data_IF_439971585837
#
_entry.id   IF_439971585837
#
_cell.length_a   1.000
_cell.length_b   1.000
_cell.length_c   1.000
_cell.angle_alpha   90.00
_cell.angle_beta   90.00
_cell.angle_gamma   90.00
#
_symmetry.space_group_name_H-M   'P 1'
#
loop_
_entity.id
_entity.type
_entity.pdbx_description
1 polymer ?
#
# COMPACT_ATOMS: atom_id res chain seq x y z
N UNK A 1 -21.08 -25.36 -47.81
CA UNK A 1 -19.89 -25.21 -48.56
C UNK A 1 -18.95 -26.14 -47.54
N UNK A 2 -18.94 -26.89 -47.46
CA UNK A 2 -17.63 -27.64 -47.03
C UNK A 2 -16.35 -27.60 -47.11
N UNK A 3 -15.17 -27.42 -46.17
CA UNK A 3 -14.03 -27.91 -46.50
C UNK A 3 -13.59 -27.79 -45.00
N UNK A 4 -12.58 -28.70 -44.91
CA UNK A 4 -11.84 -29.76 -44.26
C UNK A 4 -10.65 -29.35 -44.19
N UNK A 5 -10.27 -29.62 -42.51
CA UNK A 5 -8.76 -29.91 -42.09
C UNK A 5 -7.76 -30.18 -42.45
N UNK A 6 -6.82 -29.17 -41.88
CA UNK A 6 -5.51 -30.34 -41.95
C UNK A 6 -4.91 -29.37 -40.98
N UNK A 7 -3.98 -30.76 -39.97
CA UNK A 7 -3.43 -30.28 -39.02
C UNK A 7 -2.01 -30.78 -39.85
N UNK A 8 -0.78 -29.77 -38.96
CA UNK A 8 0.08 -30.56 -38.79
C UNK A 8 1.28 -29.66 -37.93
N UNK A 9 1.53 -30.57 -37.05
CA UNK A 9 2.52 -30.34 -36.38
C UNK A 9 4.02 -30.82 -36.40
N UNK A 10 4.67 -30.19 -35.77
CA UNK A 10 6.22 -30.57 -36.16
C UNK A 10 6.40 -31.00 -34.96
N UNK A 11 7.60 -32.29 -34.93
CA UNK A 11 8.19 -32.94 -33.96
C UNK A 11 9.38 -32.51 -33.37
N UNK A 12 9.60 -32.17 -32.70
CA UNK A 12 10.99 -32.33 -31.94
C UNK A 12 11.64 -33.27 -31.08
N UNK A 13 12.84 -33.35 -31.64
CA UNK A 13 13.83 -34.44 -30.81
C UNK A 13 14.26 -33.73 -29.41
N UNK A 14 14.09 -35.07 -28.59
CA UNK A 14 14.31 -34.95 -27.27
C UNK A 14 16.19 -34.68 -27.32
N UNK A 15 16.41 -34.01 -25.96
CA UNK A 15 17.57 -34.54 -25.43
C UNK A 15 17.40 -34.59 -24.34
N UNK A 16 18.72 -35.22 -23.69
CA UNK A 16 18.84 -36.56 -22.29
C UNK A 16 19.23 -35.49 -21.72
N UNK A 17 18.15 -34.97 -20.34
CA UNK A 17 18.83 -34.55 -19.27
C UNK A 17 19.22 -35.63 -18.23
N UNK A 18 20.50 -35.72 -17.89
CA UNK A 18 21.82 -36.07 -17.03
C UNK A 18 21.08 -36.08 -15.88
N UNK A 19 20.22 -37.53 -15.19
CA UNK A 19 20.20 -37.71 -13.74
C UNK A 19 21.67 -37.75 -13.24
N UNK A 20 21.40 -36.40 -11.78
CA UNK A 20 22.48 -36.60 -11.20
C UNK A 20 22.29 -37.60 -10.02
N UNK A 21 22.76 -38.26 -9.95
CA UNK A 21 22.27 -39.40 -8.43
C UNK A 21 22.79 -38.69 -7.50
N UNK A 22 21.79 -38.81 -6.57
CA UNK A 22 22.04 -38.41 -5.14
C UNK A 22 22.66 -39.57 -4.07
N UNK A 23 23.68 -39.39 -3.94
CA UNK A 23 24.81 -40.04 -3.05
C UNK A 23 24.06 -40.34 -1.62
N UNK A 24 23.56 -40.78 -1.29
CA UNK A 24 23.49 -40.89 0.10
C UNK A 24 24.34 -41.86 0.77
N UNK A 25 24.82 -41.33 1.83
CA UNK A 25 26.26 -41.82 2.28
C UNK A 25 25.67 -43.75 3.62
N UNK A 26 25.80 -44.43 3.46
CA UNK A 26 25.57 -46.03 4.10
C UNK A 26 26.38 -45.66 5.24
N UNK A 27 25.74 -45.40 6.69
CA UNK A 27 26.38 -45.23 7.40
C UNK A 27 26.31 -47.11 8.14
N UNK A 28 27.57 -46.92 8.25
CA UNK A 28 28.24 -48.18 8.77
C UNK A 28 27.98 -48.95 10.15
N UNK A 29 27.41 -50.00 10.30
CA UNK A 29 26.90 -50.24 12.07
C UNK A 29 27.91 -50.93 12.70
N UNK A 30 29.05 -50.68 12.10
CA UNK A 30 30.31 -51.22 13.73
C UNK A 30 30.60 -50.37 14.53
N UNK A 31 30.48 -48.92 14.42
CA UNK A 31 30.11 -48.25 15.43
C UNK A 31 29.82 -47.48 16.74
N UNK A 32 28.04 -48.36 16.35
CA UNK A 32 27.48 -48.30 17.80
C UNK A 32 27.86 -48.83 18.58
N UNK A 33 28.61 -49.94 18.77
CA UNK A 33 28.56 -51.05 19.76
C UNK A 33 29.65 -50.83 20.81
N UNK A 34 30.36 -49.54 20.00
CA UNK A 34 31.57 -49.25 21.34
C UNK A 34 31.17 -48.42 22.54
N UNK A 35 30.11 -47.54 22.08
CA UNK A 35 29.60 -46.13 22.39
C UNK A 35 28.58 -46.90 24.37
N UNK A 36 27.94 -48.12 24.05
CA UNK A 36 26.91 -48.19 24.54
C UNK A 36 27.86 -49.05 25.91
N UNK A 37 29.02 -49.80 25.85
CA UNK A 37 29.67 -50.36 27.16
C UNK A 37 30.22 -49.33 27.33
N UNK A 38 30.68 -47.82 27.58
CA UNK A 38 31.30 -47.00 28.13
C UNK A 38 29.88 -46.23 29.59
N UNK A 39 28.93 -46.45 29.04
CA UNK A 39 27.84 -45.47 30.13
C UNK A 39 27.24 -46.93 31.68
N UNK A 40 27.83 -48.53 30.91
CA UNK A 40 27.43 -49.34 31.79
C UNK A 40 28.58 -49.23 33.02
N UNK A 41 29.21 -48.47 33.36
CA UNK A 41 30.87 -49.15 34.32
C UNK A 41 30.69 -47.72 34.95
N UNK A 42 29.72 -46.59 35.07
CA UNK A 42 29.92 -45.41 36.15
C UNK A 42 28.64 -45.47 36.82
N UNK A 43 27.40 -46.54 36.97
CA UNK A 43 26.92 -46.77 38.04
C UNK A 43 26.91 -47.37 39.28
N UNK A 44 28.07 -47.62 39.42
CA UNK A 44 28.85 -48.90 40.77
C UNK A 44 29.68 -48.40 41.83
N UNK A 45 29.33 -47.05 41.61
CA UNK A 45 30.50 -46.84 43.27
C UNK A 45 29.61 -45.78 44.10
N UNK A 46 29.03 -45.92 44.67
CA UNK A 46 28.36 -45.30 46.31
C UNK A 46 27.79 -46.45 47.25
N UNK A 47 28.78 -47.06 47.70
CA UNK A 47 28.15 -47.78 48.79
C UNK A 47 28.28 -46.58 50.83
N UNK A 48 26.63 -47.38 50.94
CA UNK A 48 27.01 -47.08 52.77
C UNK A 48 27.87 -46.33 53.43
N UNK A 49 27.88 -44.90 54.04
CA UNK A 49 28.11 -44.97 55.17
C UNK A 49 27.02 -44.07 56.26
N UNK A 50 26.23 -45.37 57.40
CA UNK A 50 25.63 -44.58 58.17
C UNK A 50 26.52 -43.41 58.68
N UNK A 51 25.63 -42.75 59.09
CA UNK A 51 25.57 -41.20 60.44
C UNK A 51 24.62 -40.89 61.03
N UNK A 52 24.10 -41.20 62.05
CA UNK A 52 23.15 -40.58 62.57
C UNK A 52 22.68 -39.24 63.30
N UNK A 53 22.64 -38.38 62.82
CA UNK A 53 22.53 -37.17 63.68
C UNK A 53 20.59 -36.29 63.26
N UNK A 54 20.31 -37.11 64.72
CA UNK A 54 19.52 -35.60 65.23
C UNK A 54 18.42 -34.75 64.85
N UNK A 55 17.17 -34.59 64.27
CA UNK A 55 16.20 -33.38 64.52
C UNK A 55 15.96 -32.31 63.52
N UNK A 56 15.38 -32.50 62.56
CA UNK A 56 14.96 -31.33 61.67
C UNK A 56 13.80 -31.40 61.62
N UNK A 57 12.37 -31.65 62.25
CA UNK A 57 10.70 -31.59 61.49
C UNK A 57 10.38 -30.24 60.48
N UNK A 58 11.28 -30.40 59.39
CA UNK A 58 10.04 -29.33 58.53
C UNK A 58 8.88 -29.93 58.70
N UNK A 59 8.12 -28.81 58.55
CA UNK A 59 7.21 -28.74 59.37
C UNK A 59 6.02 -28.74 58.20
N UNK A 60 5.47 -29.78 57.46
CA UNK A 60 4.34 -29.95 57.09
C UNK A 60 3.52 -28.18 56.83
N UNK A 61 3.53 -27.73 55.83
CA UNK A 61 2.71 -26.62 55.83
C UNK A 61 1.36 -26.18 56.48
N UNK A 62 1.34 -25.85 57.19
CA UNK A 62 0.00 -25.78 58.07
C UNK A 62 -0.86 -24.71 56.87
N UNK A 63 -2.10 -24.47 57.36
CA UNK A 63 -3.30 -23.86 56.27
C UNK A 63 -2.18 -22.62 55.61
N UNK A 64 -1.91 -22.29 54.89
CA UNK A 64 -1.03 -20.99 55.02
C UNK A 64 -2.08 -19.56 54.58
N UNK A 65 -1.87 -18.72 55.71
CA UNK A 65 -2.55 -17.27 55.69
C UNK A 65 -2.86 -16.65 54.69
N UNK A 66 -3.60 -15.88 54.40
CA UNK A 66 -4.15 -15.63 52.98
C UNK A 66 -2.69 -15.04 52.02
N UNK A 67 -2.96 -15.02 51.18
CA UNK A 67 -2.11 -15.33 49.64
C UNK A 67 -1.76 -12.97 50.14
N UNK A 68 -0.76 -12.78 50.03
CA UNK A 68 -0.61 -11.13 49.84
C UNK A 68 -0.68 -11.04 48.07
N UNK A 69 -1.62 -10.48 47.66
CA UNK A 69 -1.45 -10.03 46.26
C UNK A 69 -1.61 -8.76 45.90
N UNK A 70 -0.85 -8.39 44.98
CA UNK A 70 -0.78 -6.95 44.32
C UNK A 70 -2.13 -6.82 43.37
N UNK A 71 -2.95 -5.68 43.62
CA UNK A 71 -4.47 -5.50 42.44
C UNK A 71 -3.93 -4.18 41.86
N UNK A 72 -4.70 -3.79 40.30
CA UNK A 72 -4.84 -2.49 40.02
C UNK A 72 -6.11 -2.12 39.65
N UNK A 73 -6.85 -1.23 40.34
CA UNK A 73 -7.63 -0.88 39.95
C UNK A 73 -8.05 -0.50 38.51
N UNK A 74 -8.75 -0.93 37.81
CA UNK A 74 -9.15 -1.13 36.20
C UNK A 74 -10.24 0.32 36.02
N UNK A 75 -10.01 0.65 34.77
CA UNK A 75 -10.74 1.93 34.53
C UNK A 75 -11.00 2.20 33.44
N UNK A 76 -12.06 2.43 33.29
CA UNK A 76 -12.37 2.57 31.60
C UNK A 76 -12.24 3.36 30.66
N UNK A 77 -11.11 3.17 29.57
CA UNK A 77 -10.24 3.60 29.04
C UNK A 77 -10.20 3.84 27.42
N UNK A 78 -9.96 4.84 26.64
CA UNK A 78 -9.65 4.86 25.25
C UNK A 78 -8.58 3.69 24.83
N UNK A 79 -8.79 2.96 24.20
CA UNK A 79 -7.73 1.99 23.41
C UNK A 79 -8.28 2.12 22.09
N UNK A 80 -7.02 2.74 20.96
CA UNK A 80 -7.19 3.27 19.42
C UNK A 80 -7.53 1.84 18.99
N UNK A 81 -8.11 1.15 18.02
CA UNK A 81 -7.85 0.36 16.85
C UNK A 81 -6.91 0.46 15.46
N UNK A 82 -5.24 0.33 16.06
CA UNK A 82 -4.37 0.48 15.29
C UNK A 82 -4.47 -0.73 14.46
N UNK A 83 -4.76 -0.64 13.44
CA UNK A 83 -4.03 -1.98 11.99
C UNK A 83 -3.00 -1.32 11.31
N UNK A 84 -2.31 -2.57 11.24
CA UNK A 84 -1.31 -2.11 10.05
C UNK A 84 -1.53 -3.50 8.89
N UNK A 85 -1.53 -2.33 7.98
CA UNK A 85 -1.60 -3.28 6.81
C UNK A 85 -0.80 -3.06 5.43
N UNK A 86 -0.43 -4.14 4.62
CA UNK A 86 0.31 -3.59 3.52
C UNK A 86 -0.23 -3.14 2.38
N UNK A 87 0.61 -1.83 2.09
CA UNK A 87 0.53 -1.49 0.85
C UNK A 87 1.43 -1.15 0.11
N UNK A 88 0.91 -1.03 -1.46
CA UNK A 88 1.93 -0.39 -2.32
C UNK A 88 1.87 1.02 -2.55
N UNK A 89 2.56 1.92 -2.95
CA UNK A 89 3.24 2.84 -3.35
C UNK A 89 2.48 2.97 -4.57
N UNK A 90 2.02 3.66 -5.43
CA UNK A 90 1.24 4.01 -6.62
C UNK A 90 1.60 5.56 -7.01
N UNK A 91 1.98 5.85 -8.28
CA UNK A 91 1.70 7.18 -8.96
C UNK A 91 1.08 7.87 -8.91
N UNK A 92 0.60 9.62 -8.35
CA UNK A 92 -0.87 10.10 -8.54
C UNK A 92 -0.90 10.22 -9.82
N UNK A 93 -0.08 10.56 -10.57
CA UNK A 93 -0.89 10.51 -11.82
C UNK A 93 0.41 9.61 -13.01
N UNK A 94 0.28 9.11 -14.08
CA UNK A 94 1.40 8.79 -15.08
C UNK A 94 0.84 9.04 -15.94
N UNK A 95 1.66 9.71 -17.08
CA UNK A 95 1.11 9.66 -18.64
C UNK A 95 1.99 9.44 -19.39
N UNK A 96 1.18 8.92 -20.27
CA UNK A 96 2.34 8.54 -22.18
C UNK A 96 2.29 9.03 -22.96
N UNK A 97 3.48 9.46 -22.95
CA UNK A 97 4.15 10.14 -24.54
C UNK A 97 3.81 9.44 -25.40
N UNK A 98 3.23 9.80 -26.64
CA UNK A 98 2.77 8.97 -27.88
C UNK A 98 2.78 10.08 -29.25
N UNK A 99 3.35 10.05 -30.29
CA UNK A 99 3.21 11.01 -31.00
C UNK A 99 1.79 10.72 -31.97
N UNK A 100 1.35 12.15 -32.06
CA UNK A 100 0.46 12.20 -33.11
C UNK A 100 0.35 12.58 -34.72
N UNK A 101 1.97 12.80 -35.00
CA UNK A 101 2.07 12.81 -36.31
C UNK A 101 2.93 11.98 -36.60
N UNK A 102 3.29 11.49 -38.13
CA UNK A 102 4.45 10.12 -38.33
C UNK A 102 5.83 11.44 -38.70
N UNK A 103 6.95 10.91 -38.73
CA UNK A 103 8.14 11.81 -39.06
C UNK A 103 9.37 10.95 -38.69
N UNK A 104 10.83 11.61 -38.72
CA UNK A 104 11.74 11.44 -38.15
C UNK A 104 12.05 11.93 -36.70
N UNK A 105 12.22 11.67 -35.75
CA UNK A 105 13.29 12.77 -34.37
C UNK A 105 14.23 13.33 -34.71
N UNK A 106 13.93 14.89 -34.76
CA UNK A 106 14.80 15.64 -35.28
C UNK A 106 16.16 15.83 -33.59
N UNK A 107 15.55 15.92 -32.65
CA UNK A 107 15.75 16.84 -31.26
C UNK A 107 14.76 16.43 -30.08
N UNK A 108 15.68 15.72 -29.00
CA UNK A 108 14.93 15.29 -27.86
C UNK A 108 15.42 16.24 -26.76
N UNK A 109 14.38 17.27 -26.15
CA UNK A 109 14.91 18.44 -25.55
C UNK A 109 14.43 18.00 -24.40
N UNK A 110 15.17 17.58 -23.36
CA UNK A 110 14.97 16.63 -22.55
C UNK A 110 16.32 16.42 -21.83
N UNK A 111 16.13 15.91 -20.22
CA UNK A 111 17.30 15.00 -19.84
C UNK A 111 16.23 13.67 -19.08
N UNK A 112 17.17 12.73 -19.37
CA UNK A 112 15.95 11.22 -18.43
C UNK A 112 16.16 11.57 -17.52
N UNK A 113 14.95 11.19 -16.57
CA UNK A 113 15.28 11.35 -15.02
C UNK A 113 14.59 12.64 -14.35
N UNK A 114 14.85 13.67 -15.29
CA UNK A 114 14.68 15.31 -15.23
C UNK A 114 13.33 15.11 -14.57
N UNK A 115 12.76 16.42 -14.00
CA UNK A 115 11.56 16.90 -13.83
C UNK A 115 11.13 17.71 -15.16
N UNK A 116 9.89 17.51 -15.82
CA UNK A 116 9.39 18.72 -16.62
C UNK A 116 7.83 19.15 -16.40
N UNK A 117 8.04 20.26 -17.18
CA UNK A 117 6.35 20.63 -16.64
C UNK A 117 5.44 20.84 -17.76
N UNK A 118 4.22 20.72 -17.63
CA UNK A 118 3.58 20.71 -18.38
C UNK A 118 3.26 21.73 -19.41
N UNK A 119 3.35 21.42 -21.21
CA UNK A 119 3.61 22.21 -22.02
C UNK A 119 5.00 22.18 -22.38
N UNK A 120 6.28 21.40 -21.68
CA UNK A 120 7.27 21.79 -21.97
C UNK A 120 7.43 21.11 -23.41
N UNK A 121 8.18 21.59 -24.58
CA UNK A 121 8.08 20.66 -25.57
C UNK A 121 9.45 19.20 -25.64
N UNK A 122 9.50 18.20 -25.68
CA UNK A 122 10.21 17.22 -25.65
C UNK A 122 11.11 16.41 -26.64
N UNK A 123 9.87 16.34 -27.68
CA UNK A 123 10.83 15.87 -28.49
C UNK A 123 10.12 16.99 -29.70
N UNK A 124 11.21 17.00 -30.98
CA UNK A 124 10.93 17.99 -32.30
C UNK A 124 11.12 16.81 -33.18
N UNK A 125 9.74 16.49 -33.83
CA UNK A 125 9.66 15.65 -35.20
C UNK A 125 9.89 16.39 -36.37
N UNK A 126 10.54 16.10 -37.07
CA UNK A 126 11.09 17.01 -38.63
C UNK A 126 9.74 17.65 -39.40
N UNK A 127 9.27 19.32 -39.41
CA UNK A 127 8.19 19.66 -39.76
C UNK A 127 8.06 20.14 -40.70
N UNK A 128 9.16 19.90 -41.97
CA UNK A 128 9.11 20.25 -43.48
C UNK A 128 8.04 19.83 -44.10
N UNK A 129 7.78 18.72 -44.08
CA UNK A 129 6.41 17.90 -44.70
C UNK A 129 5.41 19.04 -44.13
N UNK A 130 5.44 19.50 -42.97
CA UNK A 130 4.12 19.82 -42.33
C UNK A 130 4.05 21.08 -42.74
N UNK A 131 5.07 21.92 -42.93
CA UNK A 131 5.32 23.29 -42.83
C UNK A 131 5.10 23.85 -44.71
N UNK A 132 5.62 22.65 -45.40
CA UNK A 132 5.00 23.33 -46.72
C UNK A 132 3.32 22.50 -46.91
N UNK A 133 2.63 21.59 -46.57
CA UNK A 133 0.94 21.58 -46.31
C UNK A 133 0.52 22.47 -45.46
N UNK A 134 1.13 23.23 -45.06
CA UNK A 134 0.07 24.22 -44.41
C UNK A 134 0.78 25.81 -44.96
N UNK A 135 1.66 25.70 -45.87
CA UNK A 135 1.85 27.01 -46.70
C UNK A 135 1.04 26.81 -48.48
N UNK A 136 0.84 25.42 -48.34
CA UNK A 136 0.27 24.94 -49.74
C UNK A 136 -1.67 25.63 -49.01
N UNK A 137 -2.10 24.85 -48.08
CA UNK A 137 -3.52 24.87 -47.85
C UNK A 137 -3.33 26.63 -47.16
N UNK A 138 -2.72 27.35 -46.74
CA UNK A 138 -2.59 29.35 -46.90
C UNK A 138 -2.45 29.60 -48.11
N UNK A 139 -1.78 29.92 -49.57
CA UNK A 139 -2.06 29.63 -50.41
C UNK A 139 -3.65 29.17 -51.14
N UNK A 140 -3.92 28.43 -50.80
CA UNK A 140 -5.37 27.91 -51.75
C UNK A 140 -6.49 29.27 -50.67
N UNK A 141 -6.49 29.42 -49.29
CA UNK A 141 -7.41 30.08 -48.64
C UNK A 141 -7.15 31.38 -49.24
N UNK A 142 -5.88 32.13 -49.67
CA UNK A 142 -5.61 33.62 -50.39
C UNK A 142 -6.29 33.41 -51.49
N UNK A 143 -6.17 32.34 -52.54
CA UNK A 143 -7.22 32.27 -53.96
C UNK A 143 -8.60 32.27 -53.17
N UNK A 144 -8.97 31.46 -52.66
CA UNK A 144 -10.35 31.41 -52.41
C UNK A 144 -10.82 33.11 -51.69
N UNK A 145 -10.24 33.56 -51.16
CA UNK A 145 -11.03 35.02 -50.69
C UNK A 145 -10.61 35.78 -51.75
N UNK A 146 -9.59 35.72 -52.51
CA UNK A 146 -9.54 36.61 -54.17
C UNK A 146 -10.81 36.73 -54.84
N UNK A 147 -11.25 35.32 -54.90
CA UNK A 147 -12.70 34.65 -55.69
C UNK A 147 -13.53 35.35 -54.80
N UNK A 148 -13.76 35.21 -53.35
CA UNK A 148 -15.28 35.08 -52.89
C UNK A 148 -15.34 37.33 -53.18
N UNK A 149 -14.03 37.98 -52.85
CA UNK A 149 -14.26 39.36 -53.27
C UNK A 149 -14.46 39.96 -54.72
N UNK A 150 -14.37 39.06 -55.52
CA UNK A 150 -14.38 39.46 -57.00
C UNK A 150 -15.72 39.18 -57.09
N UNK A 151 -16.50 38.34 -56.39
CA UNK A 151 -17.57 37.83 -56.57
C UNK A 151 -18.81 38.57 -55.76
N UNK A 152 -18.74 39.02 -54.76
CA UNK A 152 -19.00 39.83 -53.83
C UNK A 152 -19.04 41.37 -54.23
N UNK A 153 -17.93 41.71 -54.94
CA UNK A 153 -17.94 43.06 -55.87
C UNK A 153 -18.98 43.17 -56.76
N UNK A 154 -18.86 41.91 -57.61
CA UNK A 154 -19.88 41.70 -58.83
C UNK A 154 -21.59 41.98 -58.71
N UNK A 155 -21.64 40.82 -57.29
CA UNK A 155 -23.07 41.31 -56.74
C UNK A 155 -23.41 42.33 -56.44
N UNK A 156 -22.45 43.44 -55.45
CA UNK A 156 -22.74 44.33 -55.15
C UNK A 156 -22.95 45.14 -55.87
N UNK A 157 -22.00 45.27 -56.91
CA UNK A 157 -22.77 46.20 -59.10
C UNK A 157 -23.67 45.96 -59.17
N UNK A 158 -24.35 44.79 -58.64
CA UNK A 158 -25.82 44.22 -59.31
C UNK A 158 -26.49 44.86 -58.78
N UNK A 159 -26.64 44.62 -57.41
CA UNK A 159 -27.64 45.30 -56.47
C UNK A 159 -28.28 46.55 -57.39
N UNK A 160 -27.33 47.63 -57.41
CA UNK A 160 -28.58 48.93 -57.99
C UNK A 160 -29.08 48.83 -59.14
N UNK A 161 -28.34 47.70 -60.03
CA UNK A 161 -28.88 47.98 -61.63
C UNK A 161 -29.81 47.10 -61.61
N UNK A 162 -30.31 46.29 -60.84
CA UNK A 162 -31.78 45.33 -60.82
C UNK A 162 -32.54 45.97 -60.68
N UNK A 163 -32.51 47.45 -59.67
CA UNK A 163 -33.73 48.33 -59.34
C UNK A 163 -33.96 49.19 -59.72
N UNK A 164 -32.90 49.56 -60.96
CA UNK A 164 -33.35 50.27 -61.89
C UNK A 164 -33.69 49.92 -63.30
N UNK A 165 -33.91 48.77 -63.18
CA UNK A 165 -34.49 47.30 -64.74
C UNK A 165 -33.40 47.55 -65.61
N UNK A 166 -31.96 47.85 -65.11
CA UNK A 166 -30.93 47.49 -66.20
C UNK A 166 -30.47 46.08 -66.35
N UNK A 167 -30.31 45.39 -65.02
CA UNK A 167 -30.07 43.82 -65.81
C UNK A 167 -31.68 43.08 -65.13
N UNK A 168 -31.49 41.71 -65.90
CA UNK A 168 -32.27 40.77 -65.17
C UNK A 168 -32.33 40.33 -63.60
N UNK A 169 -33.56 40.33 -63.20
CA UNK A 169 -33.46 39.56 -61.70
C UNK A 169 -32.66 38.13 -61.52
N UNK A 170 -32.68 37.53 -62.87
CA UNK A 170 -31.74 36.39 -62.80
C UNK A 170 -30.18 36.51 -62.62
N UNK A 171 -29.55 37.06 -63.47
CA UNK A 171 -28.68 37.74 -63.38
C UNK A 171 -28.21 38.16 -62.43
N UNK A 172 -28.73 39.03 -61.67
CA UNK A 172 -28.32 39.33 -60.27
C UNK A 172 -28.39 38.53 -59.06
N UNK A 173 -29.65 37.42 -59.20
CA UNK A 173 -29.69 36.49 -58.19
C UNK A 173 -28.62 35.22 -58.21
N UNK A 174 -28.21 34.84 -59.72
CA UNK A 174 -26.83 34.46 -59.95
C UNK A 174 -25.53 34.80 -59.23
N UNK A 175 -25.44 36.02 -59.76
CA UNK A 175 -24.11 36.86 -58.80
C UNK A 175 -24.28 36.81 -57.17
N UNK A 176 -25.39 36.87 -56.46
CA UNK A 176 -25.77 36.71 -55.54
C UNK A 176 -25.34 34.94 -54.51
N UNK A 177 -25.49 34.25 -55.34
CA UNK A 177 -25.43 32.35 -55.49
C UNK A 177 -24.02 32.57 -55.55
N UNK A 178 -23.38 32.98 -56.75
CA UNK A 178 -21.49 32.98 -56.79
C UNK A 178 -21.29 33.66 -55.71
N UNK A 179 -21.03 34.77 -54.90
CA UNK A 179 -20.87 35.03 -53.90
C UNK A 179 -21.08 34.28 -53.03
N UNK A 180 -22.05 33.61 -52.45
CA UNK A 180 -22.28 32.96 -51.45
C UNK A 180 -21.86 31.37 -51.51
N UNK A 181 -21.50 31.27 -52.96
CA UNK A 181 -20.40 29.62 -53.02
C UNK A 181 -19.13 30.13 -52.85
N UNK A 182 -18.72 31.23 -53.04
CA UNK A 182 -17.22 31.43 -53.57
C UNK A 182 -17.29 31.92 -51.55
N UNK A 183 -18.07 32.04 -50.65
CA UNK A 183 -17.69 32.26 -49.56
C UNK A 183 -18.00 31.13 -48.76
N UNK A 184 -18.26 30.18 -49.01
CA UNK A 184 -18.88 28.43 -48.56
C UNK A 184 -17.06 28.08 -48.97
N UNK A 185 -16.75 28.30 -49.96
CA UNK A 185 -14.75 27.82 -50.03
C UNK A 185 -13.86 28.63 -49.52
N UNK A 186 -14.02 29.95 -49.18
CA UNK A 186 -13.11 30.42 -47.90
C UNK A 186 -13.56 29.86 -46.34
N UNK A 187 -14.41 29.46 -46.35
CA UNK A 187 -14.80 28.65 -45.12
C UNK A 187 -14.26 27.23 -45.31
N UNK A 188 -14.44 26.87 -46.06
CA UNK A 188 -13.98 25.70 -46.67
C UNK A 188 -12.14 25.72 -46.46
N UNK A 189 -11.30 26.66 -47.29
CA UNK A 189 -10.26 26.42 -46.98
C UNK A 189 -9.83 26.83 -45.89
N UNK A 190 -10.05 27.89 -44.88
CA UNK A 190 -9.71 28.46 -43.41
C UNK A 190 -10.10 26.93 -42.59
N UNK A 191 -10.82 26.05 -42.73
CA UNK A 191 -10.69 24.93 -42.32
C UNK A 191 -9.76 24.11 -42.32
N UNK A 192 -9.49 23.74 -43.75
CA UNK A 192 -8.16 22.67 -44.83
C UNK A 192 -6.35 23.41 -43.75
N UNK A 193 -6.63 24.61 -43.51
CA UNK A 193 -5.08 25.65 -43.14
C UNK A 193 -5.17 25.00 -41.69
N UNK A 194 -6.59 25.35 -41.32
CA UNK A 194 -6.36 25.09 -39.57
C UNK A 194 -5.89 23.78 -38.91
N UNK A 195 -6.01 22.40 -39.89
CA UNK A 195 -5.68 21.47 -40.07
C UNK A 195 -4.66 20.86 -40.16
N UNK A 196 -4.43 21.65 -40.95
CA UNK A 196 -2.79 21.45 -41.06
C UNK A 196 -1.56 22.22 -40.33
N UNK A 197 -1.89 23.61 -39.97
CA UNK A 197 -1.28 23.79 -38.94
C UNK A 197 -1.89 23.41 -37.24
N UNK A 198 -2.59 22.68 -37.47
CA UNK A 198 -2.84 21.27 -36.27
C UNK A 198 -2.01 20.50 -36.17
N UNK A 199 -1.85 19.80 -37.35
CA UNK A 199 -0.42 18.55 -37.93
C UNK A 199 0.68 19.25 -37.65
N UNK A 200 1.35 20.16 -37.89
CA UNK A 200 2.27 21.29 -37.97
C UNK A 200 2.66 21.25 -36.48
N UNK A 201 1.11 21.99 -35.38
CA UNK A 201 1.76 21.84 -34.18
C UNK A 201 2.10 20.80 -33.48
N UNK A 202 1.82 19.37 -34.24
CA UNK A 202 1.69 18.02 -33.28
C UNK A 202 3.63 17.76 -33.90
N UNK A 203 4.12 18.02 -34.17
CA UNK A 203 5.90 18.05 -35.07
C UNK A 203 6.49 18.30 -33.41
N UNK A 204 6.01 19.00 -32.48
CA UNK A 204 6.40 19.62 -31.59
C UNK A 204 5.76 18.89 -30.29
N UNK A 205 5.95 17.61 -30.15
CA UNK A 205 5.50 16.64 -28.90
C UNK A 205 6.07 17.34 -27.39
N UNK A 206 4.59 17.97 -26.57
CA UNK A 206 4.47 18.84 -25.23
C UNK A 206 4.57 17.47 -24.21
N UNK A 207 4.90 17.74 -23.31
CA UNK A 207 4.61 16.91 -21.75
C UNK A 207 2.90 17.10 -21.83
N UNK A 208 2.14 16.48 -21.21
CA UNK A 208 0.94 16.20 -21.34
C UNK A 208 0.47 16.84 -19.78
N UNK A 209 2.08 16.14 -19.04
CA UNK A 209 1.39 16.73 -17.23
C UNK A 209 2.70 17.12 -17.24
N UNK A 210 2.62 17.79 -15.39
CA UNK A 210 4.50 18.00 -14.90
C UNK A 210 4.71 16.62 -13.79
N UNK A 211 5.90 16.45 -14.14
CA UNK A 211 6.07 15.03 -13.13
C UNK A 211 7.80 14.79 -13.50
N UNK A 212 8.29 13.65 -13.54
CA UNK A 212 9.65 13.02 -13.63
C UNK A 212 9.60 12.13 -14.73
N UNK A 213 10.39 12.42 -15.54
CA UNK A 213 9.89 12.26 -16.86
C UNK A 213 11.10 10.68 -17.07
N UNK A 214 11.09 9.55 -17.85
CA UNK A 214 11.39 8.47 -17.63
C UNK A 214 12.52 8.52 -18.39
N UNK A 215 12.88 6.89 -19.14
CA UNK A 215 13.88 6.62 -20.09
C UNK A 215 12.91 7.33 -21.60
N UNK A 216 13.94 7.21 -22.74
CA UNK A 216 13.19 7.53 -23.92
C UNK A 216 13.58 6.51 -24.85
N UNK A 217 12.29 5.75 -24.88
CA UNK A 217 12.19 4.69 -25.77
C UNK A 217 12.96 4.69 -27.49
N UNK A 218 13.24 5.84 -27.97
CA UNK A 218 13.24 6.48 -29.00
C UNK A 218 14.58 7.27 -29.25
N UNK A 219 15.49 7.20 -30.05
CA UNK A 219 16.78 7.98 -30.50
C UNK A 219 16.71 9.02 -30.99
N UNK A 220 16.97 9.87 -31.56
CA UNK A 220 17.22 11.12 -32.34
C UNK A 220 18.11 10.36 -33.62
N UNK A 221 17.02 10.90 -35.03
CA UNK A 221 17.23 9.97 -36.19
C UNK A 221 15.81 8.76 -35.97
N UNK A 222 15.29 8.77 -35.38
CA UNK A 222 14.67 7.72 -35.31
C UNK A 222 13.22 7.77 -36.17
N UNK A 223 12.88 6.62 -37.06
CA UNK A 223 11.05 6.99 -37.00
C UNK A 223 10.07 6.79 -36.35
N UNK A 224 9.22 7.66 -36.40
CA UNK A 224 7.78 7.38 -35.58
C UNK A 224 6.49 7.80 -36.01
N UNK A 225 5.31 6.91 -35.76
CA UNK A 225 4.47 6.94 -36.48
C UNK A 225 3.44 7.35 -35.27
N UNK A 226 2.33 8.33 -36.18
CA UNK A 226 1.31 8.80 -35.40
C UNK A 226 0.37 7.51 -34.31
N UNK A 227 -0.18 7.30 -33.87
CA UNK A 227 -0.69 6.07 -32.62
C UNK A 227 -0.23 4.85 -32.96
N UNK A 228 1.27 5.21 -32.58
CA UNK A 228 2.23 3.43 -32.16
C UNK A 228 1.89 3.21 -30.87
N UNK A 229 2.27 2.07 -31.17
CA UNK A 229 1.56 1.39 -29.42
C UNK A 229 2.73 1.65 -28.40
N UNK A 230 3.63 1.36 -28.87
CA UNK A 230 5.32 1.74 -28.35
C UNK A 230 4.98 4.16 -27.50
N UNK A 231 5.12 4.26 -26.65
CA UNK A 231 5.43 5.74 -25.71
C UNK A 231 6.26 6.16 -26.36
N UNK A 232 6.73 7.15 -26.67
CA UNK A 232 8.15 7.65 -26.45
C UNK A 232 8.77 7.75 -25.32
N UNK A 233 8.49 7.85 -24.36
CA UNK A 233 8.73 8.39 -22.85
C UNK A 233 6.98 8.34 -21.84
N UNK A 234 7.78 7.75 -20.92
CA UNK A 234 6.55 7.98 -19.43
C UNK A 234 6.71 9.37 -18.76
N UNK A 235 5.76 10.07 -18.54
CA UNK A 235 6.08 10.93 -17.37
C UNK A 235 5.44 10.65 -16.42
N UNK A 236 6.33 10.26 -14.91
CA UNK A 236 5.39 10.25 -13.45
C UNK A 236 5.28 11.31 -12.94
N UNK A 237 4.46 11.61 -11.87
CA UNK A 237 3.99 12.59 -10.96
C UNK A 237 4.09 12.25 -9.71
N UNK A 238 5.26 12.33 -9.20
CA UNK A 238 5.39 11.85 -7.67
C UNK A 238 5.20 12.40 -6.63
N UNK A 239 4.71 13.68 -6.56
CA UNK A 239 3.92 14.37 -5.57
C UNK A 239 2.99 15.07 -5.66
N UNK A 240 1.58 14.94 -4.82
CA UNK A 240 1.61 13.97 -4.05
C UNK A 240 1.87 12.21 -4.59
N UNK A 241 1.95 11.46 -3.98
CA UNK A 241 1.10 9.94 -3.70
C UNK A 241 0.29 9.17 -3.40
N UNK A 242 -0.10 8.11 -3.98
CA UNK A 242 -0.64 7.22 -4.02
C UNK A 242 -0.31 5.99 -3.01
N UNK A 243 -0.95 5.59 -1.88
CA UNK A 243 -0.58 4.03 -1.55
C UNK A 243 -2.19 3.42 -1.12
N UNK A 244 -1.73 2.28 -2.30
CA UNK A 244 -2.96 1.42 -1.95
C UNK A 244 -2.77 0.48 -1.34
N UNK A 245 -3.31 0.48 -0.30
CA UNK A 245 -3.51 -0.05 1.13
C UNK A 245 -4.59 -1.36 1.03
N UNK A 246 -4.47 -2.80 1.25
CA UNK A 246 -5.31 -4.30 1.14
C UNK A 246 -6.21 -4.30 2.52
N UNK A 247 -6.92 -4.27 2.46
CA UNK A 247 -8.07 -4.76 4.00
C UNK A 247 -8.74 -5.38 3.60
N UNK A 248 -8.91 -6.97 4.63
CA UNK A 248 -10.02 -7.80 4.23
C UNK A 248 -11.16 -7.80 4.64
N UNK A 249 -12.15 -7.65 3.47
CA UNK A 249 -13.40 -7.60 3.70
C UNK A 249 -14.32 -8.07 4.99
N UNK A 250 -13.90 -9.19 5.62
CA UNK A 250 -14.41 -9.22 6.87
C UNK A 250 -14.21 -8.41 7.80
N UNK A 251 -12.45 -8.06 7.81
CA UNK A 251 -12.38 -6.81 8.69
C UNK A 251 -12.94 -5.83 8.89
N UNK A 252 -13.25 -5.32 7.43
CA UNK A 252 -14.07 -4.44 7.38
C UNK A 252 -15.59 -4.21 7.76
N UNK A 253 -16.44 -5.23 7.32
CA UNK A 253 -17.89 -6.26 7.84
C UNK A 253 -17.76 -6.00 9.73
N UNK A 254 -17.04 -6.25 10.10
CA UNK A 254 -16.36 -6.36 11.21
C UNK A 254 -16.47 -4.78 11.80
N UNK A 255 -15.84 -4.08 11.68
CA UNK A 255 -15.87 -2.64 11.61
C UNK A 255 -17.00 -1.72 11.44
N UNK A 256 -17.82 -2.21 10.74
CA UNK A 256 -18.89 -1.56 9.93
C UNK A 256 -19.82 -2.25 11.27
N UNK A 257 -20.20 -3.00 11.67
CA UNK A 257 -21.17 -3.72 12.72
C UNK A 257 -20.75 -2.83 13.91
N UNK A 258 -19.37 -2.82 14.11
CA UNK A 258 -18.70 -2.24 15.24
C UNK A 258 -19.09 -0.86 15.57
N UNK A 259 -18.95 -0.13 14.62
CA UNK A 259 -19.73 1.64 14.42
C UNK A 259 -21.10 1.65 14.41
N UNK A 260 -22.07 0.52 14.04
CA UNK A 260 -23.58 0.46 13.98
C UNK A 260 -23.55 0.14 15.50
N UNK A 261 -23.11 -0.36 16.18
CA UNK A 261 -23.57 -0.50 17.91
C UNK A 261 -23.10 0.37 18.90
N UNK A 262 -22.26 1.14 18.45
CA UNK A 262 -22.08 2.49 19.20
C UNK A 262 -20.85 2.53 19.95
N UNK A 263 -20.17 1.10 20.38
CA UNK A 263 -19.29 0.99 21.51
C UNK A 263 -17.56 1.54 20.76
N UNK A 264 -18.09 1.81 19.67
CA UNK A 264 -16.68 2.16 18.98
C UNK A 264 -16.87 3.81 18.14
N UNK A 265 -16.15 4.81 18.19
CA UNK A 265 -16.04 6.14 17.46
C UNK A 265 -14.90 5.76 16.42
N UNK A 266 -15.96 6.81 15.28
CA UNK A 266 -14.45 6.66 13.98
C UNK A 266 -13.50 7.61 13.91
N UNK A 267 -12.63 7.09 14.02
CA UNK A 267 -11.34 8.79 14.43
C UNK A 267 -10.87 8.91 12.66
N UNK A 268 -10.17 10.15 12.88
CA UNK A 268 -9.82 11.10 11.55
C UNK A 268 -8.80 9.66 10.62
N UNK A 269 -9.11 9.27 9.21
CA UNK A 269 -8.56 8.46 8.49
C UNK A 269 -6.87 8.70 8.26
N UNK A 270 -6.27 9.21 9.56
CA UNK A 270 -4.89 9.59 9.13
C UNK A 270 -4.20 7.96 8.76
N UNK A 271 -3.39 7.79 7.94
CA UNK A 271 -2.21 6.80 7.96
C UNK A 271 -1.03 7.41 8.10
N UNK A 272 0.25 6.62 8.55
CA UNK A 272 1.21 6.54 8.91
C UNK A 272 1.79 5.31 8.02
N UNK A 273 3.14 5.75 7.30
CA UNK A 273 3.79 4.48 6.59
C UNK A 273 5.10 4.44 7.58
N UNK A 274 5.11 2.93 7.38
CA UNK A 274 6.02 1.95 7.71
C UNK A 274 7.04 1.67 6.58
N UNK A 275 8.31 2.01 6.39
CA UNK A 275 8.85 1.84 5.16
C UNK A 275 9.69 0.16 5.09
N UNK A 276 10.58 0.19 4.33
CA UNK A 276 11.01 -1.35 4.69
C UNK A 276 12.07 -1.45 5.29
N UNK A 277 12.80 -0.12 5.47
CA UNK A 277 13.88 -0.31 6.46
C UNK A 277 13.08 -0.46 7.76
N UNK A 278 12.21 -0.46 8.17
CA UNK A 278 11.26 -0.51 9.25
C UNK A 278 11.71 1.15 10.10
N UNK A 279 11.97 2.06 8.75
CA UNK A 279 11.50 3.56 9.67
C UNK A 279 10.32 4.08 9.29
N UNK A 280 9.44 5.00 10.21
CA UNK A 280 8.29 6.00 10.11
C UNK A 280 8.71 6.90 8.81
N UNK A 281 7.87 6.78 7.59
CA UNK A 281 7.86 7.91 6.95
C UNK A 281 7.10 9.59 7.60
N UNK A 282 8.01 10.67 6.93
CA UNK A 282 8.27 11.80 8.17
C UNK A 282 6.66 12.35 8.09
N UNK A 283 5.75 12.01 6.89
CA UNK A 283 4.40 12.40 6.52
C UNK A 283 3.29 11.81 6.55
N UNK A 284 2.08 11.67 7.48
CA UNK A 284 1.41 11.71 7.23
C UNK A 284 -0.14 11.53 6.23
N UNK A 285 -0.49 10.48 5.85
CA UNK A 285 -1.31 10.55 4.47
C UNK A 285 -3.00 10.46 5.37
N UNK A 286 -3.84 10.51 4.14
CA UNK A 286 -5.68 10.77 4.00
C UNK A 286 -6.05 9.41 3.41
N UNK A 287 -6.62 8.81 4.40
CA UNK A 287 -7.34 8.09 3.50
C UNK A 287 -8.63 8.86 2.76
N UNK A 288 -8.27 8.77 1.45
CA UNK A 288 -9.10 9.51 0.29
C UNK A 288 -10.54 8.80 -0.57
N UNK A 289 -10.16 7.20 -0.67
CA UNK A 289 -11.10 6.74 -1.61
C UNK A 289 -11.03 5.36 -0.44
N UNK A 290 -12.35 4.41 -0.67
CA UNK A 290 -12.08 3.09 -0.49
C UNK A 290 -13.02 2.38 -1.76
N UNK A 291 -12.29 1.51 -2.13
CA UNK A 291 -12.93 0.64 -3.30
C UNK A 291 -14.41 -0.43 -3.58
N UNK A 292 -15.08 0.24 -3.41
CA UNK A 292 -16.69 -0.92 -3.63
C UNK A 292 -16.56 -1.90 -4.07
N UNK A 293 -15.46 -2.67 -4.63
CA UNK A 293 -15.48 -3.89 -5.13
C UNK A 293 -14.76 -4.61 -4.44
N UNK A 294 -14.78 -6.03 -4.12
CA UNK A 294 -14.13 -7.04 -3.51
C UNK A 294 -13.59 -7.77 -4.78
N UNK A 295 -12.31 -7.67 -4.30
CA UNK A 295 -11.25 -8.40 -5.17
C UNK A 295 -11.54 -9.73 -5.34
N UNK A 296 -11.96 -10.49 -6.21
CA UNK A 296 -12.44 -11.99 -6.03
C UNK A 296 -11.46 -12.76 -5.55
N UNK A 297 -10.22 -12.62 -5.96
CA UNK A 297 -8.83 -13.49 -6.01
C UNK A 297 -8.19 -13.83 -4.76
N UNK A 298 -8.32 -13.17 -4.24
CA UNK A 298 -7.93 -12.10 -2.35
C UNK A 298 -9.34 -12.21 -1.43
N UNK A 299 -10.30 -11.53 -1.23
CA UNK A 299 -11.33 -11.23 -0.77
C UNK A 299 -11.00 -10.26 -0.33
N UNK A 300 -10.13 -8.86 -0.91
CA UNK A 300 -9.49 -7.67 0.04
C UNK A 300 -10.34 -6.99 -0.87
N UNK A 301 -10.47 -5.42 -0.21
CA UNK A 301 -10.36 -4.16 -0.43
C UNK A 301 -9.72 -3.17 -0.65
N UNK A 302 -9.84 -2.41 -1.81
CA UNK A 302 -8.41 -1.39 -1.58
C UNK A 302 -8.92 -0.42 -1.08
N UNK A 303 -8.23 0.13 -0.13
CA UNK A 303 -8.46 1.81 0.42
C UNK A 303 -7.06 2.54 -0.17
N UNK A 304 -7.41 3.98 -0.55
CA UNK A 304 -6.57 4.57 -1.12
C UNK A 304 -5.56 6.15 -0.41
N UNK A 305 -4.85 6.14 -0.13
CA UNK A 305 -4.46 6.88 0.82
C UNK A 305 -3.37 7.95 0.43
N UNK A 306 -3.53 9.01 0.26
CA UNK A 306 -2.78 10.08 -0.63
C UNK A 306 -1.51 10.72 0.59
N UNK A 307 -0.55 10.60 -0.39
CA UNK A 307 0.99 11.43 0.66
C UNK A 307 1.42 12.60 0.04
N UNK A 308 1.62 13.61 0.42
CA UNK A 308 2.56 14.42 -0.02
C UNK A 308 3.81 13.58 -0.21
N UNK A 309 5.17 13.79 -0.63
CA UNK A 309 6.24 13.43 -1.18
C UNK A 309 6.82 14.81 -2.19
N UNK A 310 7.43 15.44 -1.32
CA UNK A 310 8.07 16.44 -1.63
C UNK A 310 9.71 16.12 -2.10
N UNK A 311 10.31 14.92 -1.30
CA UNK A 311 11.33 14.03 -1.61
C UNK A 311 11.32 13.20 -2.44
N UNK A 312 10.52 13.08 -3.15
CA UNK A 312 10.61 11.87 -4.21
C UNK A 312 10.99 10.22 -2.89
N UNK A 313 10.77 10.62 -1.97
CA UNK A 313 11.47 8.77 -1.40
C UNK A 313 10.88 7.71 -1.61
N UNK A 314 8.84 8.17 -1.48
CA UNK A 314 8.02 6.69 -1.78
C UNK A 314 8.18 6.66 -3.46
N UNK A 315 8.56 5.48 -3.66
CA UNK A 315 8.89 5.41 -5.11
C UNK A 315 7.79 4.58 -5.52
N UNK A 316 7.14 4.91 -7.02
CA UNK A 316 5.51 3.59 -7.31
C UNK A 316 6.11 2.32 -7.28
N UNK A 317 5.57 1.50 -6.98
CA UNK A 317 5.89 -0.33 -6.98
C UNK A 317 6.99 -0.74 -5.42
N UNK A 318 7.04 0.61 -4.66
CA UNK A 318 7.38 0.27 -3.10
C UNK A 318 6.71 -0.54 -2.57
N UNK A 319 6.72 -1.66 -1.33
CA UNK A 319 6.00 -2.24 -0.28
C UNK A 319 5.78 -1.30 0.54
N UNK A 320 5.15 -1.04 1.45
CA UNK A 320 4.61 -0.11 2.52
C UNK A 320 4.03 -0.77 3.52
N UNK A 321 4.12 -0.90 4.99
CA UNK A 321 3.36 -1.08 5.83
C UNK A 321 2.21 0.32 6.20
N UNK A 322 0.84 0.38 6.08
CA UNK A 322 0.23 1.51 6.71
C UNK A 322 -0.32 1.10 7.80
N UNK A 323 -0.26 2.31 8.37
CA UNK A 323 -0.80 2.24 10.42
C UNK A 323 -1.46 3.25 10.65
N UNK A 324 -2.86 2.91 10.88
CA UNK A 324 -3.90 3.72 10.75
C UNK A 324 -4.96 3.21 12.01
N UNK A 325 -5.24 4.34 12.94
CA UNK A 325 -6.51 3.94 13.91
C UNK A 325 -7.59 3.93 13.26
N UNK A 326 -8.39 2.55 12.87
CA UNK A 326 -9.96 2.86 12.11
C UNK A 326 -10.71 3.89 13.19
N UNK A 327 -10.41 3.25 14.31
CA UNK A 327 -11.65 3.57 15.55
C UNK A 327 -10.99 3.82 17.15
N UNK A 328 -12.08 4.05 17.79
CA UNK A 328 -11.48 4.64 19.14
C UNK A 328 -12.53 3.35 19.72
N UNK A 329 -12.06 2.54 20.75
CA UNK A 329 -12.76 1.46 21.57
C UNK A 329 -13.00 2.69 23.32
N UNK A 330 -14.01 2.97 23.42
CA UNK A 330 -14.37 3.86 24.52
C UNK A 330 -14.84 2.70 25.62
N UNK A 331 -14.96 1.81 25.79
CA UNK A 331 -15.44 0.88 26.57
C UNK A 331 -14.34 0.03 26.93
N UNK A 332 -13.41 -0.28 26.38
CA UNK A 332 -11.93 -0.78 26.62
C UNK A 332 -11.34 -0.69 28.25
N UNK A 333 -10.83 -1.93 28.76
CA UNK A 333 -9.95 -1.72 30.07
C UNK A 333 -8.74 -2.04 29.73
N UNK A 334 -7.45 -1.06 30.09
CA UNK A 334 -6.30 -1.64 30.03
C UNK A 334 -5.70 -2.72 30.70
N UNK A 335 -5.30 -3.88 30.74
CA UNK A 335 -4.95 -4.33 31.70
C UNK A 335 -3.59 -5.09 31.70
N UNK A 336 -2.61 -4.91 32.88
CA UNK A 336 -1.13 -5.19 32.86
C UNK A 336 -1.46 -7.27 32.08
N UNK A 337 -0.15 -7.20 31.22
CA UNK A 337 -0.11 -8.37 30.65
C UNK A 337 0.49 -9.30 31.29
N UNK A 338 0.68 -9.39 32.72
CA UNK A 338 0.72 -10.51 33.94
C UNK A 338 -0.29 -10.51 34.54
N UNK A 339 -1.23 -9.73 34.49
CA UNK A 339 -2.67 -10.21 35.49
C UNK A 339 -3.39 -11.43 34.54
N UNK A 340 -3.41 -11.35 33.16
CA UNK A 340 -4.15 -12.26 32.13
C UNK A 340 -3.42 -13.63 32.24
N UNK A 341 -3.88 -14.56 32.20
CA UNK A 341 -3.77 -15.95 31.55
C UNK A 341 -3.83 -16.50 30.98
N UNK A 342 -3.88 -17.67 30.29
CA UNK A 342 -4.94 -18.59 29.26
C UNK A 342 -5.20 -19.99 29.63
N UNK A 343 -6.46 -20.30 30.52
CA UNK A 343 -6.81 -21.66 30.14
C UNK A 343 -6.17 -22.51 29.55
N UNK A 344 -6.48 -23.68 29.75
CA UNK A 344 -6.15 -25.18 28.48
C UNK A 344 -7.39 -24.93 27.50
N UNK A 345 -8.13 -24.52 27.23
CA UNK A 345 -9.16 -23.95 26.20
C UNK A 345 -8.73 -23.06 25.66
N UNK A 346 -7.94 -22.05 26.18
CA UNK A 346 -7.39 -20.82 25.37
C UNK A 346 -7.92 -19.68 25.56
N UNK A 347 -8.67 -19.77 26.87
CA UNK A 347 -9.65 -18.27 26.91
C UNK A 347 -8.86 -17.68 27.63
N UNK A 348 -8.73 -16.07 27.53
CA UNK A 348 -8.23 -15.42 28.77
C UNK A 348 -8.77 -15.68 30.23
N UNK A 349 -8.46 -15.36 31.19
CA UNK A 349 -8.49 -15.32 32.50
C UNK A 349 -8.13 -14.26 32.96
N UNK A 350 -8.57 -13.66 34.25
CA UNK A 350 -8.08 -13.62 35.26
C UNK A 350 -8.76 -13.03 36.91
N UNK A 351 -7.97 -12.82 37.98
CA UNK A 351 -8.16 -12.94 38.89
C UNK A 351 -8.79 -11.47 39.31
N UNK A 352 -9.80 -11.84 40.45
CA UNK A 352 -10.50 -10.21 40.80
C UNK A 352 -10.56 -10.27 42.03
N UNK A 353 -10.40 -9.31 43.11
CA UNK A 353 -11.08 -9.39 44.23
C UNK A 353 -12.15 -8.86 44.41
N UNK A 354 -12.96 -10.01 45.26
CA UNK A 354 -14.59 -10.51 45.11
C UNK A 354 -14.52 -10.26 46.53
N UNK A 355 -16.19 -10.30 47.03
CA UNK A 355 -16.21 -10.19 48.57
C UNK A 355 -15.55 -10.84 49.20
N UNK A 356 -15.76 -10.27 50.71
CA UNK A 356 -14.49 -10.73 51.95
C UNK A 356 -13.16 -11.38 51.17
N UNK A 357 -12.51 -10.34 50.45
CA UNK A 357 -11.13 -10.69 50.10
C UNK A 357 -10.74 -11.50 49.61
N UNK A 358 -11.64 -12.68 48.86
CA UNK A 358 -11.13 -13.99 47.94
C UNK A 358 -11.17 -13.61 46.49
N UNK A 359 -9.77 -13.97 46.19
CA UNK A 359 -9.80 -14.61 44.68
C UNK A 359 -10.94 -14.94 43.87
N UNK A 360 -11.18 -14.51 42.97
CA UNK A 360 -12.39 -14.68 41.74
C UNK A 360 -11.95 -14.70 40.68
N UNK A 361 -11.64 -16.34 39.93
CA UNK A 361 -11.29 -16.23 39.14
C UNK A 361 -12.47 -16.09 38.17
N UNK A 362 -11.75 -15.14 37.07
CA UNK A 362 -12.80 -14.35 35.41
C UNK A 362 -12.72 -14.73 34.32
N UNK A 363 -13.35 -15.42 33.45
CA UNK A 363 -13.14 -15.33 32.01
C UNK A 363 -13.44 -14.16 31.27
N UNK A 364 -12.29 -13.44 30.36
CA UNK A 364 -12.16 -12.19 30.04
C UNK A 364 -12.22 -12.06 28.37
N UNK A 365 -12.46 -11.69 27.61
CA UNK A 365 -12.07 -11.25 26.24
C UNK A 365 -10.95 -10.33 26.01
N UNK A 366 -10.04 -10.66 25.79
CA UNK A 366 -8.83 -9.87 25.54
C UNK A 366 -8.03 -10.53 24.42
N UNK A 367 -8.31 -9.73 23.19
CA UNK A 367 -8.12 -9.99 21.91
C UNK A 367 -6.50 -9.71 21.45
N UNK A 368 -6.44 -8.57 21.90
CA UNK A 368 -5.20 -7.87 21.51
C UNK A 368 -4.41 -6.76 22.90
N UNK A 369 -2.86 -6.72 22.73
CA UNK A 369 -2.24 -5.75 23.19
C UNK A 369 -2.16 -4.56 22.69
N UNK A 370 -2.02 -3.34 23.58
CA UNK A 370 -1.50 -2.10 23.30
C UNK A 370 -0.12 -1.74 24.38
N UNK A 371 0.98 -1.84 23.74
CA UNK A 371 2.34 -2.10 24.84
C UNK A 371 2.13 -3.04 25.75
N UNK A 372 2.09 -2.48 27.12
CA UNK A 372 2.77 -3.66 28.19
C UNK A 372 1.07 -4.00 28.43
N UNK A 373 -0.03 -3.58 27.85
CA UNK A 373 -1.34 -3.69 28.57
C UNK A 373 -2.03 -5.25 27.64
N UNK A 374 -3.16 -5.42 28.10
CA UNK A 374 -4.03 -6.26 27.44
C UNK A 374 -5.08 -5.24 27.18
N UNK A 375 -5.96 -5.24 26.72
CA UNK A 375 -6.99 -4.21 26.06
C UNK A 375 -8.30 -5.56 26.11
N UNK A 376 -8.84 -5.25 27.18
CA UNK A 376 -10.21 -5.80 27.60
C UNK A 376 -11.25 -5.45 27.29
N UNK A 377 -12.22 -6.06 26.29
CA UNK A 377 -13.86 -5.46 25.97
C UNK A 377 -14.96 -5.50 26.94
N UNK A 378 -14.99 -7.34 27.40
CA UNK A 378 -15.93 -8.09 27.76
C UNK A 378 -15.77 -8.67 29.09
N UNK A 379 -15.71 -8.56 29.91
CA UNK A 379 -15.78 -9.56 31.69
C UNK A 379 -15.28 -8.71 32.65
N UNK A 380 -15.13 -7.14 32.65
CA UNK A 380 -14.59 -6.43 34.02
C UNK A 380 -15.76 -5.25 33.54
N UNK A 381 -15.94 -4.79 35.28
CA UNK A 381 -16.42 -3.65 35.19
C UNK A 381 -15.31 -2.69 35.89
N UNK A 382 -16.22 -1.05 35.60
CA UNK A 382 -15.10 0.34 36.15
C UNK A 382 -14.84 0.07 37.27
N UNK A 383 -13.98 -0.03 38.09
CA UNK A 383 -13.64 -0.06 39.50
C UNK A 383 -13.16 -1.51 39.92
N UNK A 384 -13.36 -2.19 39.09
CA UNK A 384 -12.76 -3.66 39.75
C UNK A 384 -11.14 -3.42 39.92
N UNK A 385 -10.85 -4.40 41.11
CA UNK A 385 -9.79 -4.59 41.75
C UNK A 385 -8.64 -5.71 40.91
N UNK A 386 -8.34 -5.61 39.66
CA UNK A 386 -7.58 -7.17 39.12
C UNK A 386 -6.32 -7.27 39.83
N UNK A 387 -5.99 -8.29 40.09
CA UNK A 387 -4.70 -9.18 40.46
C UNK A 387 -3.83 -9.00 39.64
N UNK A 388 -2.31 -8.26 39.27
CA UNK A 388 -1.43 -8.37 39.07
C UNK A 388 0.05 -8.97 39.20
N UNK A 389 -0.03 -9.15 40.79
CA UNK A 389 1.17 -9.63 41.26
C UNK A 389 0.77 -10.94 42.23
N UNK A 390 1.32 -12.29 42.38
CA UNK A 390 0.72 -12.68 43.17
C UNK A 390 -0.02 -14.29 42.87
N UNK A 391 -0.37 -14.22 41.26
CA UNK A 391 -1.06 -15.71 40.64
C UNK A 391 -0.72 -16.67 40.73
N UNK A 392 0.33 -16.84 40.75
CA UNK A 392 1.20 -17.89 39.93
C UNK A 392 0.55 -19.53 40.85
N UNK A 393 0.02 -19.14 41.98
CA UNK A 393 -0.47 -20.77 42.97
C UNK A 393 -2.00 -20.47 43.66
N UNK A 394 -2.67 -18.84 42.96
CA UNK A 394 -3.80 -18.86 43.12
C UNK A 394 -4.75 -19.63 42.56
N UNK A 395 -5.87 -20.03 43.00
CA UNK A 395 -7.18 -20.75 42.86
C UNK A 395 -8.34 -19.67 43.17
N UNK A 396 -9.10 -19.99 42.53
CA UNK A 396 -10.36 -19.64 42.64
C UNK A 396 -10.90 -19.72 44.45
N UNK A 397 -11.25 -18.65 44.65
CA UNK A 397 -11.88 -18.70 46.04
C UNK A 397 -11.11 -18.39 47.13
N UNK A 398 -9.88 -18.82 47.07
CA UNK A 398 -8.23 -18.44 47.89
C UNK A 398 -8.71 -17.55 48.67
N UNK A 399 -8.80 -17.40 50.37
CA UNK A 399 -8.77 -16.13 50.61
C UNK A 399 -6.79 -15.22 50.57
N UNK A 400 -7.06 -13.87 50.35
CA UNK A 400 -5.94 -12.91 49.86
C UNK A 400 -6.16 -11.53 50.89
N UNK A 401 -4.98 -11.43 50.79
CA UNK A 401 -4.53 -10.10 51.33
C UNK A 401 -4.22 -9.07 50.14
N UNK A 402 -5.30 -8.33 49.51
CA UNK A 402 -4.78 -7.47 48.76
C UNK A 402 -4.07 -6.33 49.49
N UNK A 403 -3.36 -6.27 48.69
CA UNK A 403 -2.24 -4.20 48.41
C UNK A 403 -2.39 -3.68 47.23
N UNK A 404 -2.35 -2.42 47.11
CA UNK A 404 -2.04 -1.76 45.65
C UNK A 404 -0.47 -2.25 45.19
N UNK A 405 -0.91 -2.62 44.33
CA UNK A 405 0.19 -3.01 43.31
C UNK A 405 1.43 -1.77 43.39
N UNK A 406 2.56 -1.91 43.85
CA UNK A 406 3.79 -0.42 43.70
C UNK A 406 3.92 -1.34 42.47
N UNK A 407 4.91 -0.03 41.73
CA UNK A 407 5.33 0.31 40.15
C UNK A 407 6.26 -1.25 40.44
N UNK A 408 6.93 -1.91 38.88
CA UNK A 408 7.49 -3.35 38.91
C UNK A 408 8.48 -3.10 40.15
N UNK A 409 8.81 -4.15 40.82
CA UNK A 409 9.85 -4.22 41.63
C UNK A 409 10.86 -4.97 40.61
N UNK A 410 11.98 -3.58 40.99
CA UNK A 410 13.45 -3.52 40.44
C UNK A 410 13.88 -4.97 41.13
N UNK A 411 14.07 -5.58 39.71
CA UNK A 411 14.45 -6.99 40.12
C UNK A 411 15.47 -6.56 41.53
N UNK A 412 15.30 -7.34 42.25
CA UNK A 412 16.57 -7.28 43.81
C UNK A 412 17.60 -8.26 43.32
N UNK A 413 18.69 -7.51 43.15
CA UNK A 413 19.79 -7.47 43.05
C UNK A 413 20.21 -9.21 44.02
N UNK A 414 20.88 -10.08 43.05
CA UNK A 414 20.91 -11.39 43.85
C UNK A 414 21.95 -11.12 44.99
N UNK A 415 21.54 -11.28 46.26
CA UNK A 415 22.23 -11.47 47.39
C UNK A 415 23.94 -11.94 47.31
N UNK A 416 24.58 -11.01 47.55
CA UNK A 416 26.38 -10.53 47.60
C UNK A 416 26.95 -12.04 47.79
N UNK A 417 26.29 -12.86 48.29
CA UNK A 417 27.02 -13.75 47.67
C UNK A 417 27.50 -14.54 46.59
N UNK A 418 26.38 -14.59 46.18
CA UNK A 418 26.49 -15.46 44.60
C UNK A 418 27.24 -14.68 43.60
N UNK A 419 27.39 -12.85 43.57
CA UNK A 419 28.40 -12.45 42.45
C UNK A 419 29.72 -12.72 43.00
N UNK A 420 30.10 -13.12 44.06
CA UNK A 420 31.75 -13.64 44.20
C UNK A 420 31.96 -15.12 43.73
N UNK A 421 31.22 -15.93 44.02
CA UNK A 421 30.70 -17.29 43.20
C UNK A 421 30.86 -17.24 41.54
N UNK A 422 30.11 -16.33 40.81
CA UNK A 422 30.40 -16.73 39.69
C UNK A 422 31.86 -15.68 38.83
N UNK A 423 32.28 -15.00 39.58
CA UNK A 423 33.66 -14.31 39.19
C UNK A 423 34.89 -15.08 39.67
N UNK A 424 34.72 -16.64 40.68
CA UNK A 424 35.44 -17.33 40.48
C UNK A 424 35.70 -18.45 39.46
N UNK A 425 34.76 -18.35 38.70
CA UNK A 425 34.04 -19.44 37.18
C UNK A 425 34.54 -18.80 36.25
N UNK A 426 35.01 -17.36 36.27
CA UNK A 426 35.57 -16.85 34.70
C UNK A 426 37.08 -16.78 34.83
N UNK A 427 37.83 -17.11 35.69
CA UNK A 427 39.18 -17.01 36.04
C UNK A 427 39.75 -18.29 35.85
N UNK A 428 39.17 -19.56 35.77
CA UNK A 428 39.90 -20.27 35.49
C UNK A 428 40.08 -20.91 34.09
#
# INVERSE_FOLDING_TARGET
MVFKRNASAPCFPGELAKRRGLVIPRFDKSRAAVAAAAVALLLAACGSSDDKAAGGRGGRGGPGGPATVGYVIVQQGSAPLEQELPGRVSAYQVSEVRPQVSGVIQRRLFREGSVVRQGQTLYQIDPSVYNAQAAQAAANLQSARAQAEAARTLASRYRPLVQQQAISKQDYTNAVAQARQADASVAQNAAALRSAQINQRFTRVPAPITGRIGLSNVTEGALVTANQTDALTTITRLDPVFVDIQESAADLLSLRRALSQGGVVPTSAQVRLKLPDGSFYGFTGTVEFSQVLVDQATGTVTLRARFANPQSMLLPGMFVTAQFAQAVDTSAFLVPQQAVTRDPQGNATLFVVGPGNRAIQRTVVAERTQGPYWVVTQGLAAGERVITQGTGNLKDGDPIKPVPATAPQKMQAPPPGVMKAMQRKRGG
#
